data_IF_478592961159
#
_entry.id   IF_478592961159
#
_cell.length_a   1.000
_cell.length_b   1.000
_cell.length_c   1.000
_cell.angle_alpha   90.00
_cell.angle_beta   90.00
_cell.angle_gamma   90.00
#
_symmetry.space_group_name_H-M   'P 1'
#
loop_
_entity.id
_entity.type
_entity.pdbx_description
1 polymer ?
#
# COMPACT_ATOMS: atom_id res chain seq x y z
N UNK A 1 21.86 -3.38 -2.54
CA UNK A 1 21.08 -2.85 -1.45
C UNK A 1 21.41 -3.61 -0.39
N UNK A 2 21.18 -3.34 0.77
CA UNK A 2 20.89 -4.41 2.23
C UNK A 2 19.64 -4.73 1.66
N UNK A 3 19.78 -6.12 2.17
CA UNK A 3 18.38 -6.98 2.18
C UNK A 3 17.86 -6.99 3.79
N UNK A 4 17.05 -6.66 3.94
CA UNK A 4 16.12 -6.39 5.03
C UNK A 4 15.47 -7.70 5.14
N UNK A 5 15.60 -8.30 6.61
CA UNK A 5 15.00 -9.24 6.78
C UNK A 5 13.83 -8.99 8.04
N UNK A 6 12.45 -9.43 7.88
CA UNK A 6 11.73 -8.58 8.42
C UNK A 6 11.70 -9.64 10.23
N UNK A 7 11.23 -8.93 11.06
CA UNK A 7 11.02 -9.68 12.10
C UNK A 7 10.05 -11.32 11.89
N UNK A 8 10.67 -11.92 12.76
CA UNK A 8 9.81 -13.50 12.81
C UNK A 8 8.45 -13.66 13.29
N UNK A 9 8.01 -13.26 13.98
CA UNK A 9 6.56 -12.77 14.22
C UNK A 9 5.54 -12.48 13.08
N UNK A 10 6.49 -11.06 12.49
CA UNK A 10 5.12 -10.82 11.08
C UNK A 10 5.42 -11.62 10.21
N UNK A 11 6.60 -12.23 9.93
CA UNK A 11 6.82 -13.36 8.67
C UNK A 11 6.04 -14.75 8.93
N UNK A 12 5.14 -15.33 10.50
CA UNK A 12 4.48 -16.19 10.74
C UNK A 12 2.95 -15.24 10.10
N UNK A 13 2.82 -14.62 11.27
CA UNK A 13 1.77 -13.59 10.87
C UNK A 13 1.20 -13.64 9.06
N UNK A 14 2.24 -13.15 8.29
CA UNK A 14 1.89 -12.88 7.14
C UNK A 14 1.54 -14.67 6.29
N UNK A 15 2.38 -15.58 6.76
CA UNK A 15 2.21 -16.70 6.63
C UNK A 15 0.87 -17.49 6.59
N UNK A 16 0.02 -17.34 8.14
CA UNK A 16 -1.11 -17.47 8.69
C UNK A 16 -1.98 -16.40 7.54
N UNK A 17 -2.06 -15.14 7.48
CA UNK A 17 -2.56 -14.69 6.58
C UNK A 17 -3.21 -14.99 5.08
N UNK A 18 -2.05 -15.53 4.37
CA UNK A 18 -1.94 -16.37 3.32
C UNK A 18 -2.72 -17.99 3.41
N UNK A 19 -2.95 -18.49 4.34
CA UNK A 19 -3.73 -19.27 4.47
C UNK A 19 -3.09 -20.63 3.84
N UNK A 20 -2.05 -20.68 3.62
CA UNK A 20 -1.02 -21.76 2.66
C UNK A 20 -1.64 -23.16 3.41
N UNK A 21 -2.63 -23.95 2.32
CA UNK A 21 -2.54 -25.46 2.80
C UNK A 21 -1.74 -26.96 1.91
N UNK A 22 -1.90 -27.74 2.24
CA UNK A 22 -1.20 -29.10 1.22
C UNK A 22 -1.71 -29.20 0.29
N UNK A 23 -1.18 -29.14 -1.08
CA UNK A 23 -0.76 -29.46 -2.37
C UNK A 23 -1.30 -27.96 -3.04
N UNK A 24 -1.11 -26.58 -2.51
CA UNK A 24 -1.02 -25.38 -3.32
C UNK A 24 -0.08 -24.94 -3.93
N UNK A 25 0.27 -24.36 -4.74
CA UNK A 25 0.49 -23.14 -5.77
C UNK A 25 0.81 -22.16 -5.51
N UNK A 26 1.66 -21.83 -4.63
CA UNK A 26 2.18 -21.01 -4.15
C UNK A 26 3.41 -19.80 -5.13
N UNK A 27 2.65 -18.64 -4.97
CA UNK A 27 4.03 -17.49 -5.96
C UNK A 27 4.43 -16.36 -4.22
N UNK A 28 5.42 -15.96 -3.99
CA UNK A 28 6.29 -14.96 -3.52
C UNK A 28 6.77 -14.29 -4.31
N UNK A 29 6.40 -13.00 -4.30
CA UNK A 29 7.11 -11.68 -5.10
C UNK A 29 7.97 -11.09 -3.66
N UNK A 30 9.77 -11.11 -3.92
CA UNK A 30 10.45 -10.18 -3.07
C UNK A 30 10.95 -11.17 -2.15
N UNK A 31 10.88 -12.88 -2.79
CA UNK A 31 11.58 -13.65 -1.39
C UNK A 31 12.91 -13.61 -0.74
N UNK A 32 13.93 -12.55 -1.14
CA UNK A 32 14.99 -11.69 -0.20
C UNK A 32 15.54 -13.20 0.23
N UNK A 33 15.80 -13.66 1.15
CA UNK A 33 16.67 -14.75 1.52
C UNK A 33 15.69 -16.08 1.49
N UNK A 34 14.63 -15.60 0.95
CA UNK A 34 13.98 -17.16 0.93
C UNK A 34 13.58 -17.91 2.40
N UNK A 35 13.26 -16.38 3.45
CA UNK A 35 12.99 -17.90 4.59
C UNK A 35 11.93 -17.99 4.93
N UNK A 36 10.26 -16.83 4.22
CA UNK A 36 9.13 -17.03 4.09
C UNK A 36 8.95 -18.19 3.14
N UNK A 37 9.31 -18.13 2.13
CA UNK A 37 9.27 -19.05 0.82
C UNK A 37 10.05 -19.90 1.45
N UNK A 38 10.45 -20.73 2.41
CA UNK A 38 10.91 -22.50 2.92
C UNK A 38 9.72 -22.34 3.98
N UNK A 39 9.46 -21.40 4.87
CA UNK A 39 8.06 -21.73 5.74
C UNK A 39 6.65 -22.27 4.96
N UNK A 40 6.21 -21.36 3.67
CA UNK A 40 5.41 -21.55 2.61
C UNK A 40 5.35 -23.31 2.22
N UNK A 41 6.69 -23.64 1.53
CA UNK A 41 7.03 -24.46 0.98
C UNK A 41 6.55 -25.75 2.22
N UNK A 42 6.86 -25.51 3.34
CA UNK A 42 6.74 -26.54 4.43
C UNK A 42 4.86 -26.59 4.72
N UNK A 43 4.37 -25.20 4.53
CA UNK A 43 3.26 -25.40 4.73
C UNK A 43 2.36 -26.21 3.21
N UNK A 44 2.79 -26.02 2.46
CA UNK A 44 2.32 -26.40 0.80
C UNK A 44 2.83 -28.14 1.11
N UNK A 45 3.04 -28.79 1.70
CA UNK A 45 3.70 -29.89 1.49
C UNK A 45 4.23 -30.58 0.83
N UNK A 46 4.38 -32.15 0.64
CA UNK A 46 5.31 -32.16 -0.50
C UNK A 46 4.29 -32.18 -2.24
N UNK A 47 3.23 -32.31 -2.23
CA UNK A 47 2.36 -32.30 -3.29
C UNK A 47 1.91 -30.65 -3.69
N UNK A 48 2.33 -29.59 -3.21
CA UNK A 48 2.63 -28.47 -3.45
C UNK A 48 3.65 -27.89 -3.75
N UNK A 49 3.63 -26.61 -4.90
CA UNK A 49 4.77 -25.97 -5.05
C UNK A 49 5.00 -24.69 -5.30
N UNK A 50 5.78 -23.52 -4.77
CA UNK A 50 6.45 -22.67 -4.14
C UNK A 50 6.90 -21.95 -5.13
N UNK A 51 7.06 -20.86 -5.18
CA UNK A 51 8.19 -20.58 -6.26
C UNK A 51 8.00 -18.86 -6.06
N UNK A 52 9.19 -18.75 -5.57
CA UNK A 52 9.93 -17.26 -5.27
C UNK A 52 10.20 -16.13 -6.55
N UNK A 53 10.16 -15.16 -6.63
CA UNK A 53 10.67 -13.93 -7.29
C UNK A 53 11.65 -13.08 -7.14
N UNK A 54 13.03 -12.85 -7.31
CA UNK A 54 13.90 -11.57 -6.15
C UNK A 54 14.25 -11.61 -7.54
N UNK A 55 14.36 -10.09 -7.32
CA UNK A 55 15.12 -8.76 -8.48
C UNK A 55 16.24 -8.88 -8.31
N UNK A 56 16.90 -9.10 -7.12
CA UNK A 56 18.31 -9.00 -6.94
C UNK A 56 19.16 -10.45 -6.87
N UNK A 57 19.65 -10.96 -8.06
CA UNK A 57 20.12 -12.12 -8.50
C UNK A 57 21.03 -12.31 -7.22
N UNK A 58 22.06 -11.59 -6.45
CA UNK A 58 22.82 -12.33 -5.19
C UNK A 58 21.63 -12.56 -4.25
N UNK A 59 20.55 -12.13 -3.74
CA UNK A 59 19.68 -12.81 -3.05
C UNK A 59 18.90 -13.37 -3.19
N UNK A 60 18.82 -13.82 -4.72
CA UNK A 60 17.56 -15.24 -5.32
C UNK A 60 19.05 -16.42 -5.02
N UNK A 61 20.25 -16.02 -5.65
CA UNK A 61 21.18 -17.22 -5.30
C UNK A 61 21.50 -17.66 -3.79
N UNK A 62 21.12 -17.07 -2.84
CA UNK A 62 21.19 -17.05 -1.42
C UNK A 62 19.98 -17.90 -0.90
N UNK A 63 18.60 -17.29 -1.80
CA UNK A 63 17.89 -18.27 -1.41
C UNK A 63 17.57 -19.77 -1.85
N UNK A 64 18.24 -19.75 -3.08
CA UNK A 64 18.19 -20.82 -3.58
C UNK A 64 19.40 -22.02 -2.90
N UNK A 65 20.38 -21.43 -2.29
CA UNK A 65 21.27 -21.96 -1.02
C UNK A 65 20.15 -22.15 0.23
N UNK A 66 19.81 -21.42 1.17
CA UNK A 66 18.92 -21.68 2.06
C UNK A 66 17.71 -22.80 1.84
N UNK A 67 16.76 -22.59 1.02
CA UNK A 67 16.08 -24.02 0.49
C UNK A 67 16.81 -24.99 0.41
N UNK A 68 17.82 -25.30 -0.21
CA UNK A 68 18.47 -26.44 -0.55
C UNK A 68 18.82 -26.80 0.95
N UNK A 69 19.67 -26.19 1.74
CA UNK A 69 19.88 -26.54 3.45
C UNK A 69 18.78 -26.92 4.35
N UNK A 70 17.58 -26.02 3.77
CA UNK A 70 16.05 -26.58 4.51
C UNK A 70 15.54 -27.89 3.99
N UNK A 71 15.84 -28.23 3.14
CA UNK A 71 15.50 -29.85 2.82
C UNK A 71 14.19 -29.38 1.54
N UNK A 72 13.92 -27.75 1.39
CA UNK A 72 12.61 -27.24 0.44
C UNK A 72 12.40 -27.55 -1.03
N UNK A 73 12.54 -29.03 -1.54
CA UNK A 73 12.33 -29.58 -2.49
C UNK A 73 11.30 -29.25 -3.72
N UNK A 74 10.35 -28.33 -2.66
CA UNK A 74 8.88 -28.36 -3.51
C UNK A 74 8.96 -26.95 -3.86
N UNK A 75 10.51 -25.99 -3.45
CA UNK A 75 9.91 -24.54 -3.82
C UNK A 75 11.65 -24.43 -4.23
N UNK A 76 11.43 -23.50 -5.34
CA UNK A 76 12.18 -22.88 -6.30
C UNK A 76 12.51 -20.96 -6.27
N UNK A 77 13.83 -20.72 -5.70
CA UNK A 77 13.98 -19.18 -6.35
C UNK A 77 13.88 -19.17 -7.41
N UNK A 78 13.60 -17.84 -8.07
CA UNK A 78 13.93 -17.04 -9.32
C UNK A 78 14.29 -15.98 -10.10
N UNK A 79 15.40 -15.96 -10.63
CA UNK A 79 15.61 -14.42 -10.66
C UNK A 79 14.71 -14.13 -11.54
N UNK A 80 14.10 -12.37 -11.33
CA UNK A 80 13.60 -12.02 -12.34
C UNK A 80 12.88 -10.61 -11.77
N UNK A 81 12.17 -9.69 -12.48
CA UNK A 81 11.35 -8.90 -12.41
C UNK A 81 10.19 -9.00 -11.63
N UNK A 82 9.19 -8.96 -10.94
CA UNK A 82 8.16 -9.49 -10.08
C UNK A 82 7.59 -10.56 -10.85
N UNK A 83 6.15 -9.48 -10.80
CA UNK A 83 5.04 -10.50 -11.72
C UNK A 83 5.27 -11.07 -13.02
N UNK A 84 6.38 -10.70 -13.67
CA UNK A 84 6.74 -10.60 -14.86
C UNK A 84 7.63 -11.98 -15.08
N UNK A 85 8.36 -12.21 -14.48
CA UNK A 85 8.79 -13.56 -14.22
C UNK A 85 8.17 -14.85 -12.89
N UNK A 86 7.67 -14.65 -12.61
CA UNK A 86 6.24 -15.68 -12.01
C UNK A 86 6.20 -16.79 -12.74
N UNK A 87 6.47 -17.17 -14.08
CA UNK A 87 6.04 -18.01 -15.06
C UNK A 87 4.95 -18.41 -14.97
N UNK A 88 3.75 -18.98 -15.81
CA UNK A 88 2.54 -19.63 -15.89
C UNK A 88 1.47 -19.43 -14.50
N UNK A 89 0.37 -18.93 -14.28
CA UNK A 89 -0.17 -19.43 -13.58
C UNK A 89 -1.02 -20.42 -13.60
N UNK A 90 -2.28 -20.94 -12.82
CA UNK A 90 -2.87 -20.44 -11.88
C UNK A 90 -2.12 -20.01 -10.48
N UNK A 91 -2.28 -19.87 -9.43
CA UNK A 91 -1.66 -20.04 -8.04
C UNK A 91 -2.60 -19.69 -7.37
N UNK A 92 -2.74 -20.90 -6.44
CA UNK A 92 -3.80 -20.65 -5.17
C UNK A 92 -3.45 -19.24 -4.40
N UNK A 93 -2.24 -19.36 -4.12
CA UNK A 93 -1.73 -18.35 -3.37
C UNK A 93 -0.57 -17.39 -4.10
N UNK A 94 -1.17 -16.06 -3.66
CA UNK A 94 0.09 -14.97 -3.97
C UNK A 94 0.19 -14.40 -2.77
N UNK A 95 1.70 -13.84 -2.68
CA UNK A 95 2.16 -12.82 -1.52
C UNK A 95 3.43 -12.32 -2.01
N UNK A 96 3.38 -11.15 -1.84
CA UNK A 96 4.43 -9.77 -2.10
C UNK A 96 4.99 -9.54 -0.66
N UNK A 97 6.33 -9.46 -0.48
CA UNK A 97 6.95 -9.15 0.58
C UNK A 97 7.68 -7.72 0.00
N UNK A 98 7.53 -7.01 -1.05
CA UNK A 98 7.21 -5.28 -1.16
C UNK A 98 6.26 -4.79 -2.05
N UNK A 99 6.42 -3.28 -1.19
CA UNK A 99 5.19 -2.70 -1.29
C UNK A 99 5.14 -2.07 -3.03
N UNK A 100 3.52 -2.20 -3.32
CA UNK A 100 3.28 -1.64 -4.73
C UNK A 100 2.05 -0.48 -4.61
N UNK A 101 2.55 0.16 -5.30
CA UNK A 101 1.47 1.26 -5.61
C UNK A 101 0.55 1.04 -6.88
N UNK A 102 1.40 0.49 -7.55
CA UNK A 102 0.36 -0.25 -8.94
C UNK A 102 0.66 -1.41 -9.47
N UNK A 103 -0.25 -2.06 -9.93
CA UNK A 103 0.32 -3.97 -10.32
C UNK A 103 -0.30 -3.26 -11.98
N UNK A 104 0.79 -4.75 -12.34
CA UNK A 104 0.24 -5.03 -13.75
C UNK A 104 -0.77 -5.65 -13.81
N UNK A 105 -1.71 -5.84 -15.04
CA UNK A 105 -3.40 -6.39 -15.35
C UNK A 105 -3.22 -7.96 -15.27
N UNK A 106 -2.03 -8.69 -15.36
CA UNK A 106 -1.64 -10.08 -15.08
C UNK A 106 -1.95 -10.68 -13.47
N UNK A 107 -1.56 -10.21 -12.87
CA UNK A 107 -2.57 -10.02 -11.14
C UNK A 107 -3.71 -10.54 -10.89
N UNK A 108 -4.66 -10.25 -12.23
CA UNK A 108 -6.17 -10.23 -11.68
C UNK A 108 -5.90 -11.97 -12.48
N UNK A 109 -5.22 -12.61 -13.38
CA UNK A 109 -5.22 -13.94 -14.14
C UNK A 109 -4.41 -14.68 -13.20
N UNK A 110 -3.41 -14.50 -12.41
CA UNK A 110 -2.10 -15.24 -11.90
C UNK A 110 -2.69 -15.97 -10.50
N UNK A 111 -4.57 -15.56 -9.99
CA UNK A 111 -5.03 -16.31 -9.05
C UNK A 111 -5.58 -17.21 -9.57
N UNK A 112 -6.23 -18.40 -9.23
CA UNK A 112 -7.14 -19.39 -9.04
C UNK A 112 -8.40 -18.67 -8.44
N UNK A 113 -9.55 -18.98 -8.91
CA UNK A 113 -10.91 -18.82 -8.30
C UNK A 113 -10.82 -18.74 -6.81
N UNK A 114 -10.99 -18.32 -5.84
CA UNK A 114 -11.39 -18.54 -4.51
C UNK A 114 -9.74 -18.33 -4.38
N UNK A 115 -8.66 -18.38 -4.86
CA UNK A 115 -7.74 -18.16 -4.59
C UNK A 115 -7.31 -16.84 -3.28
N UNK A 116 -6.21 -16.63 -3.03
CA UNK A 116 -6.09 -15.40 -1.70
C UNK A 116 -4.73 -14.91 -2.35
N UNK A 117 -4.69 -13.41 -2.30
CA UNK A 117 -3.90 -12.75 -2.48
C UNK A 117 -3.00 -11.79 -1.01
N UNK A 118 -1.97 -11.73 -0.68
CA UNK A 118 -1.67 -11.07 0.20
C UNK A 118 -0.45 -9.96 -0.06
N UNK A 119 -1.27 -8.64 -0.47
CA UNK A 119 -0.26 -7.66 -1.08
C UNK A 119 -0.51 -6.03 -0.22
N UNK A 120 1.26 -5.51 0.14
CA UNK A 120 1.47 -5.10 0.39
C UNK A 120 1.21 -3.62 -0.50
N UNK A 121 0.00 -2.20 -0.39
CA UNK A 121 -0.50 -1.61 -0.74
C UNK A 121 -0.36 0.04 -0.34
N UNK A 122 0.67 0.75 -1.29
CA UNK A 122 1.19 1.69 -1.02
C UNK A 122 -0.14 3.07 -1.43
N UNK A 123 -0.29 4.00 -0.43
CA UNK A 123 -0.60 5.77 -0.61
C UNK A 123 0.08 6.55 -1.05
N UNK A 124 -0.75 7.24 -1.27
CA UNK A 124 0.17 8.90 -1.43
C UNK A 124 0.68 9.28 -0.06
N UNK A 125 1.54 9.64 0.54
CA UNK A 125 1.73 9.61 1.54
C UNK A 125 2.90 8.89 2.46
N UNK A 126 2.11 8.26 3.63
CA UNK A 126 2.85 7.37 4.71
C UNK A 126 2.07 6.22 5.01
N UNK A 127 0.41 6.21 4.27
CA UNK A 127 -0.46 4.90 4.08
C UNK A 127 -0.01 4.46 3.73
N UNK A 128 0.80 2.60 4.04
CA UNK A 128 0.95 1.56 3.25
C UNK A 128 -0.18 0.31 4.70
N UNK A 129 -0.81 -0.39 3.67
CA UNK A 129 -1.55 -1.10 4.37
C UNK A 129 -1.33 -2.51 3.48
N UNK A 130 -1.44 -3.97 4.29
CA UNK A 130 -1.50 -5.04 3.35
C UNK A 130 -2.59 -5.81 3.42
N UNK A 131 -3.05 -6.04 2.20
CA UNK A 131 -4.56 -6.10 1.98
C UNK A 131 -4.59 -7.94 1.40
N UNK A 132 -5.84 -8.23 2.69
CA UNK A 132 -6.03 -9.98 2.09
C UNK A 132 -7.03 -10.17 0.79
N UNK A 133 -6.44 -10.30 -0.29
CA UNK A 133 -7.46 -10.19 -1.44
C UNK A 133 -7.90 -11.21 -2.06
N UNK A 134 -8.77 -11.72 -1.84
CA UNK A 134 -9.94 -12.76 -2.45
C UNK A 134 -9.96 -12.75 -4.06
N UNK A 135 -10.25 -13.50 -5.11
CA UNK A 135 -10.08 -13.48 -6.18
C UNK A 135 -11.89 -13.55 -6.45
N UNK A 136 -12.51 -12.69 -7.21
CA UNK A 136 -14.20 -12.77 -7.28
C UNK A 136 -14.17 -12.48 -9.01
N UNK A 137 -14.27 -13.45 -9.73
CA UNK A 137 -14.70 -13.00 -11.46
C UNK A 137 -13.45 -12.44 -11.83
N UNK A 138 -13.61 -11.21 -12.55
CA UNK A 138 -13.07 -10.42 -12.50
C UNK A 138 -11.79 -9.64 -11.62
N UNK A 139 -12.26 -9.52 -10.38
CA UNK A 139 -11.63 -8.70 -9.48
C UNK A 139 -10.99 -9.77 -8.42
N UNK A 140 -10.07 -8.57 -7.96
CA UNK A 140 -9.58 -9.18 -6.54
C UNK A 140 -10.49 -8.33 -5.32
N UNK A 141 -10.84 -8.85 -4.36
CA UNK A 141 -12.01 -7.98 -3.55
C UNK A 141 -10.65 -8.32 -1.63
N UNK A 142 -10.89 -7.46 -1.29
CA UNK A 142 -10.52 -7.27 0.72
C UNK A 142 -11.20 -7.52 1.22
N UNK A 143 -11.02 -8.97 2.06
CA UNK A 143 -11.77 -9.36 3.05
C UNK A 143 -11.16 -8.63 4.66
N UNK A 144 -9.56 -8.05 4.53
CA UNK A 144 -9.21 -8.10 5.26
C UNK A 144 -7.91 -6.95 5.21
N UNK A 145 -7.71 -5.99 6.16
CA UNK A 145 -6.91 -5.02 5.91
C UNK A 145 -5.97 -5.12 7.23
N UNK A 146 -4.60 -4.74 7.12
CA UNK A 146 -3.46 -4.21 7.85
C UNK A 146 -2.83 -3.26 7.97
N UNK A 147 -1.94 -2.66 9.24
CA UNK A 147 -0.96 -1.62 8.47
C UNK A 147 0.02 -2.69 8.14
N UNK A 148 0.95 -2.10 7.88
CA UNK A 148 2.41 -2.63 7.17
C UNK A 148 3.52 -1.79 6.90
N UNK A 149 5.21 -2.06 6.90
CA UNK A 149 5.86 -1.27 6.28
C UNK A 149 6.51 -2.10 5.46
N UNK A 150 6.95 -1.75 4.08
CA UNK A 150 7.82 -3.07 3.59
C UNK A 150 8.77 -2.32 2.74
N UNK A 151 9.89 -2.86 1.93
CA UNK A 151 10.49 -1.93 0.78
C UNK A 151 9.67 -1.97 -0.46
N UNK A 152 9.62 -0.93 -0.91
CA UNK A 152 9.58 -0.62 -2.26
C UNK A 152 9.27 -1.12 -3.47
N UNK A 153 8.45 -1.61 -3.94
CA UNK A 153 8.61 -2.51 -5.41
C UNK A 153 9.49 -1.74 -6.19
N UNK A 154 10.37 -2.53 -6.81
CA UNK A 154 11.38 -2.44 -7.75
C UNK A 154 11.04 -2.86 -8.82
N UNK A 155 12.02 -2.38 -10.18
CA UNK A 155 12.01 -2.98 -11.28
C UNK A 155 10.64 -2.16 -12.10
N UNK A 156 10.06 -2.53 -13.11
CA UNK A 156 8.99 -2.39 -14.26
C UNK A 156 7.91 -1.84 -13.34
N UNK A 157 7.06 -2.47 -12.50
CA UNK A 157 5.86 -2.18 -11.60
C UNK A 157 6.46 -1.63 -10.12
N UNK A 158 7.77 -0.97 -10.51
CA UNK A 158 8.12 -0.49 -9.47
C UNK A 158 7.56 1.50 -9.44
N UNK A 159 7.33 2.24 -8.34
CA UNK A 159 7.31 3.47 -8.39
C UNK A 159 8.05 4.48 -8.23
N UNK A 160 8.19 5.71 -8.75
CA UNK A 160 9.28 6.77 -8.51
C UNK A 160 8.42 6.95 -7.29
N UNK A 161 9.35 7.13 -6.16
CA UNK A 161 9.45 7.80 -4.75
C UNK A 161 8.67 9.48 -5.18
N UNK A 162 9.57 10.24 -5.90
CA UNK A 162 8.99 11.09 -6.32
C UNK A 162 7.56 11.79 -7.06
N UNK A 163 6.71 10.97 -7.40
CA UNK A 163 5.68 10.74 -7.51
C UNK A 163 4.70 10.74 -6.69
N UNK A 164 4.71 9.51 -5.85
CA UNK A 164 4.72 9.65 -4.46
C UNK A 164 4.33 10.57 -3.18
N UNK A 165 5.56 11.29 -3.28
CA UNK A 165 6.06 12.15 -2.42
C UNK A 165 7.12 12.89 -2.83
N UNK A 166 7.12 14.19 -3.59
CA UNK A 166 7.64 15.16 -4.04
C UNK A 166 8.57 15.81 -3.07
N UNK A 167 9.39 16.46 -3.56
CA UNK A 167 9.89 17.75 -2.31
C UNK A 167 8.88 18.48 -2.61
N UNK A 168 8.76 19.69 -1.80
CA UNK A 168 7.83 20.39 -1.85
C UNK A 168 8.33 21.77 -2.22
N UNK A 169 9.97 21.91 -1.96
CA UNK A 169 10.29 23.01 -3.12
C UNK A 169 10.72 22.96 -4.49
N UNK A 170 10.06 21.50 -4.83
CA UNK A 170 10.38 20.88 -6.37
C UNK A 170 8.97 20.95 -7.19
N UNK A 171 7.33 20.82 -6.10
CA UNK A 171 6.20 21.03 -6.57
C UNK A 171 6.16 22.53 -7.28
N UNK A 172 5.57 22.44 -8.27
CA UNK A 172 5.74 23.58 -9.41
C UNK A 172 4.07 24.01 -9.31
N UNK A 173 3.15 23.48 -8.73
CA UNK A 173 2.23 23.75 -8.39
C UNK A 173 2.09 24.56 -6.77
N UNK A 174 2.57 24.37 -6.40
CA UNK A 174 2.65 25.50 -4.90
C UNK A 174 3.36 26.49 -4.82
N UNK A 175 4.76 25.69 -5.74
CA UNK A 175 6.13 27.49 -5.98
C UNK A 175 5.08 28.52 -7.33
N UNK A 176 3.88 28.36 -7.72
CA UNK A 176 3.32 29.06 -8.81
C UNK A 176 2.15 29.80 -7.35
N UNK A 177 2.24 29.87 -6.37
CA UNK A 177 1.10 30.19 -5.63
C UNK A 177 1.86 30.59 -4.61
N UNK A 178 1.49 32.48 -4.45
CA UNK A 178 1.74 32.99 -2.77
C UNK A 178 0.95 32.55 -1.63
N UNK A 179 1.52 32.11 -0.91
CA UNK A 179 0.44 32.01 0.48
C UNK A 179 -0.55 33.48 1.09
N UNK A 180 -1.81 32.80 1.35
CA UNK A 180 -2.61 34.13 1.32
C UNK A 180 -3.59 33.62 2.64
N UNK A 181 -3.92 34.28 3.30
CA UNK A 181 -4.40 34.08 4.92
C UNK A 181 -3.53 34.00 5.77
N UNK A 182 -4.07 33.46 6.84
CA UNK A 182 -3.11 33.20 8.41
C UNK A 182 -3.20 32.20 8.17
N UNK A 183 -2.16 31.29 8.77
CA UNK A 183 -2.33 29.97 9.32
C UNK A 183 -3.43 29.87 10.30
N UNK A 184 -3.70 28.43 9.78
CA UNK A 184 -4.70 27.85 11.06
C UNK A 184 -4.75 26.36 11.52
N UNK A 185 -4.91 26.40 12.71
CA UNK A 185 -4.46 24.88 13.47
C UNK A 185 -5.46 23.98 12.93
N UNK A 186 -4.54 22.75 12.78
CA UNK A 186 -5.55 21.53 12.75
C UNK A 186 -5.98 20.48 13.92
N UNK A 187 -6.82 21.05 14.45
CA UNK A 187 -7.29 19.94 15.73
C UNK A 187 -8.03 18.57 15.31
N UNK A 188 -7.44 17.80 15.65
CA UNK A 188 -8.18 15.87 15.47
C UNK A 188 -8.87 15.94 16.85
N UNK A 189 -9.21 16.84 17.31
CA UNK A 189 -9.88 16.40 18.73
C UNK A 189 -9.52 15.35 19.66
N UNK A 190 -10.62 14.43 19.79
CA UNK A 190 -10.21 13.08 20.92
C UNK A 190 -9.14 12.61 20.33
N UNK A 191 -8.79 11.19 20.92
CA UNK A 191 -7.63 10.29 20.72
C UNK A 191 -8.39 9.03 20.12
N UNK A 192 -7.88 8.81 18.91
CA UNK A 192 -8.47 8.13 18.29
C UNK A 192 -8.56 6.94 19.04
N UNK A 193 -9.60 6.09 19.42
CA UNK A 193 -9.59 4.39 20.02
C UNK A 193 -8.32 3.97 19.63
N UNK A 194 -7.45 3.80 18.04
CA UNK A 194 -6.71 2.67 18.32
C UNK A 194 -5.28 3.58 18.82
N UNK A 195 -4.54 3.52 19.48
CA UNK A 195 -3.64 3.76 20.56
C UNK A 195 -2.40 3.41 19.02
N UNK A 196 -2.44 2.68 18.04
CA UNK A 196 -1.25 2.10 17.54
C UNK A 196 -0.99 3.50 16.44
N UNK A 197 -2.23 4.35 16.12
CA UNK A 197 -2.02 4.90 14.98
C UNK A 197 -2.18 6.73 15.38
N UNK A 198 -1.31 7.75 15.47
CA UNK A 198 -1.37 9.11 15.37
C UNK A 198 -2.68 9.37 14.32
N UNK A 199 -3.67 10.76 15.05
CA UNK A 199 -4.80 10.85 14.52
C UNK A 199 -4.39 11.57 13.10
N UNK A 200 -3.24 12.05 13.02
CA UNK A 200 -2.59 12.57 11.51
C UNK A 200 -2.57 11.68 10.42
N UNK A 201 -1.72 10.34 11.10
CA UNK A 201 -1.50 9.47 10.08
C UNK A 201 -2.45 8.77 9.69
N UNK A 202 -3.77 8.79 10.30
CA UNK A 202 -5.01 8.23 10.27
C UNK A 202 -5.68 8.84 9.36
N UNK A 203 -5.87 10.22 9.41
CA UNK A 203 -6.54 10.97 8.17
C UNK A 203 -5.62 11.29 7.03
N UNK A 204 -4.55 11.38 7.05
CA UNK A 204 -3.83 10.78 5.20
C UNK A 204 -4.09 9.89 5.06
N UNK A 205 -4.39 8.58 5.43
CA UNK A 205 -4.84 7.76 4.83
C UNK A 205 -6.20 7.80 4.83
N UNK A 206 -6.86 8.45 5.50
CA UNK A 206 -8.42 8.93 4.50
C UNK A 206 -8.18 9.64 3.64
N UNK A 207 -7.49 10.63 3.85
CA UNK A 207 -7.39 11.54 2.11
C UNK A 207 -6.59 10.75 0.99
N UNK A 208 -5.73 10.07 1.20
CA UNK A 208 -5.27 9.40 0.26
C UNK A 208 -6.11 8.67 -0.24
N UNK A 209 -7.08 7.82 -0.30
CA UNK A 209 -8.31 7.22 -0.58
C UNK A 209 -9.42 7.79 -1.67
N UNK A 210 -9.51 8.96 -0.50
CA UNK A 210 -10.89 9.51 -0.41
C UNK A 210 -10.93 10.49 -1.59
N UNK A 211 -9.91 11.39 -1.52
CA UNK A 211 -9.34 12.98 -1.97
C UNK A 211 -8.88 12.71 -3.56
N UNK A 212 -8.95 12.90 -4.77
CA UNK A 212 -8.10 13.27 -5.94
C UNK A 212 -6.95 14.17 -5.74
N UNK A 213 -7.36 14.71 -5.19
CA UNK A 213 -6.50 16.60 -5.25
C UNK A 213 -5.47 16.21 -3.80
N UNK A 214 -5.74 15.23 -3.20
CA UNK A 214 -4.55 14.83 -2.38
C UNK A 214 -2.68 15.04 -2.37
N UNK A 215 -1.98 15.59 -1.57
CA UNK A 215 -0.64 15.89 -2.39
C UNK A 215 -0.09 15.03 -0.82
N UNK A 216 0.98 14.79 -1.01
CA UNK A 216 2.09 14.46 0.23
C UNK A 216 3.41 15.08 -0.32
N UNK A 217 4.38 15.77 0.57
CA UNK A 217 5.93 16.48 0.36
C UNK A 217 6.78 16.05 1.32
N UNK A 218 7.64 15.68 0.76
CA UNK A 218 8.64 16.28 1.95
C UNK A 218 9.20 17.77 2.20
N UNK A 219 9.34 17.86 3.30
CA UNK A 219 9.56 19.16 3.59
C UNK A 219 11.60 19.42 4.08
N UNK A 220 12.51 18.48 4.32
CA UNK A 220 13.73 18.69 4.94
C UNK A 220 14.17 18.47 3.91
N UNK A 221 15.73 18.79 4.00
CA UNK A 221 17.06 18.17 3.03
C UNK A 221 17.09 16.64 3.86
N UNK A 222 17.03 15.38 3.13
CA UNK A 222 17.57 14.15 3.46
C UNK A 222 16.51 12.90 2.51
N UNK A 223 17.12 12.00 1.73
CA UNK A 223 16.59 11.10 1.55
C UNK A 223 16.18 9.88 2.21
N UNK A 224 16.26 10.13 3.68
CA UNK A 224 15.80 8.45 4.15
C UNK A 224 14.92 7.96 4.61
N UNK A 225 14.39 6.89 4.41
CA UNK A 225 12.89 6.49 4.27
C UNK A 225 12.18 6.98 5.59
N UNK A 226 11.06 7.58 4.67
CA UNK A 226 10.23 7.87 6.03
C UNK A 226 10.27 7.17 7.02
N UNK A 227 10.08 7.70 8.68
CA UNK A 227 10.05 6.96 9.48
C UNK A 227 8.61 6.01 10.18
N UNK A 228 8.36 4.92 10.29
CA UNK A 228 7.10 4.33 10.68
C UNK A 228 5.83 5.25 10.79
N UNK A 229 6.10 6.20 11.56
CA UNK A 229 5.30 7.30 12.31
C UNK A 229 5.28 8.53 11.53
N UNK A 230 5.66 8.82 10.76
CA UNK A 230 5.97 10.21 10.20
C UNK A 230 6.69 11.06 10.92
N UNK A 231 7.73 11.56 10.67
CA UNK A 231 8.34 13.28 11.32
C UNK A 231 7.46 14.32 10.50
N UNK A 232 6.71 14.86 11.64
CA UNK A 232 6.02 15.64 11.44
C UNK A 232 6.76 17.28 10.47
N UNK A 233 8.16 17.78 11.18
CA UNK A 233 8.63 17.94 10.48
C UNK A 233 9.49 18.07 8.98
N UNK A 234 9.62 16.90 8.41
CA UNK A 234 9.42 16.30 7.31
C UNK A 234 9.07 15.89 6.21
N UNK A 235 7.62 16.03 6.78
CA UNK A 235 6.14 15.75 5.79
C UNK A 235 5.72 16.67 5.69
N UNK A 236 5.16 17.44 5.09
CA UNK A 236 3.52 17.98 4.59
C UNK A 236 2.38 17.17 3.67
N UNK A 237 0.90 17.31 4.37
CA UNK A 237 -0.01 16.77 3.28
C UNK A 237 -0.62 17.96 3.18
N UNK A 238 -1.63 18.00 2.18
CA UNK A 238 -2.80 18.77 1.42
C UNK A 238 -3.52 18.18 0.12
N UNK A 239 -3.83 19.18 -0.33
CA UNK A 239 -4.48 19.63 -1.02
C UNK A 239 -4.08 20.29 -2.56
N UNK A 240 -4.17 19.93 -3.70
CA UNK A 240 -3.85 20.82 -4.80
C UNK A 240 -5.07 20.88 -5.98
N UNK A 241 -5.24 21.78 -6.23
CA UNK A 241 -6.69 22.31 -6.72
C UNK A 241 -6.05 23.18 -8.09
N UNK A 242 -5.48 22.36 -9.37
CA UNK A 242 -4.73 23.08 -10.62
C UNK A 242 -6.38 24.19 -11.14
N UNK A 243 -7.37 23.74 -11.20
CA UNK A 243 -8.53 24.66 -11.87
C UNK A 243 -8.58 25.31 -11.14
N UNK A 244 -8.81 25.46 -9.67
CA UNK A 244 -9.01 27.08 -9.14
C UNK A 244 -7.96 27.38 -8.75
N UNK A 245 -6.65 27.09 -8.89
CA UNK A 245 -5.25 27.85 -8.05
C UNK A 245 -5.18 27.75 -7.10
N UNK A 246 -5.33 27.07 -6.35
CA UNK A 246 -5.74 26.54 -5.16
C UNK A 246 -4.51 25.53 -4.68
N UNK A 247 -4.00 25.52 -3.38
CA UNK A 247 -3.46 24.47 -3.00
C UNK A 247 -3.44 24.88 -1.10
N UNK A 248 -3.38 23.78 -0.25
CA UNK A 248 -3.58 24.17 0.78
C UNK A 248 -1.92 22.89 1.45
N UNK A 249 -1.03 23.30 2.47
CA UNK A 249 -0.25 22.44 3.10
C UNK A 249 -0.53 22.58 4.70
N UNK A 250 -0.70 21.23 5.10
CA UNK A 250 -0.60 21.14 6.33
C UNK A 250 0.73 20.49 7.04
N UNK A 251 1.12 21.14 7.88
CA UNK A 251 2.97 20.54 8.60
C UNK A 251 2.94 21.05 9.71
N UNK A 252 3.47 20.27 11.09
CA UNK A 252 3.08 20.24 11.86
C UNK A 252 2.21 21.28 12.99
N UNK A 253 1.24 20.63 12.82
CA UNK A 253 -0.35 20.86 13.48
C UNK A 253 -0.92 22.30 12.67
N UNK A 254 -0.30 23.01 11.77
CA UNK A 254 -0.61 24.25 10.97
C UNK A 254 -0.58 24.04 9.87
N UNK A 255 -2.27 24.45 9.36
CA UNK A 255 -2.52 24.81 7.52
C UNK A 255 -2.48 25.88 7.37
N UNK A 256 -1.81 25.63 5.79
CA UNK A 256 -1.20 26.91 4.90
C UNK A 256 -2.10 27.23 3.58
N UNK A 257 -2.86 28.42 3.37
CA UNK A 257 -3.10 28.03 1.81
C UNK A 257 -2.36 29.36 1.01
N UNK A 258 -2.54 28.44 -0.43
CA UNK A 258 -1.80 29.61 -1.40
C UNK A 258 -3.10 29.18 -2.54
N UNK A 259 -2.53 30.43 -3.00
CA UNK A 259 -4.03 31.01 -3.57
C UNK A 259 -5.11 31.02 -3.05
N UNK A 260 -6.23 30.15 -3.94
CA UNK A 260 -7.34 30.52 -3.51
C UNK A 260 -7.94 29.52 -2.28
N UNK A 261 -8.40 30.23 -1.33
CA UNK A 261 -8.75 29.08 0.20
C UNK A 261 -9.54 28.03 -0.11
N UNK A 262 -9.71 27.76 -1.47
CA UNK A 262 -11.10 26.80 -1.68
C UNK A 262 -10.55 25.23 -0.86
N UNK A 263 -9.07 25.10 -1.32
CA UNK A 263 -8.66 24.08 -0.59
C UNK A 263 -8.83 23.56 0.44
N UNK A 264 -8.21 24.77 1.10
CA UNK A 264 -8.23 25.01 2.84
C UNK A 264 -9.45 24.32 3.32
N UNK A 265 -10.28 25.13 2.85
CA UNK A 265 -12.16 24.75 3.24
C UNK A 265 -12.47 23.04 2.74
N UNK A 266 -12.10 22.63 1.99
CA UNK A 266 -12.43 21.20 1.37
C UNK A 266 -11.45 20.75 2.63
N UNK A 267 -10.24 21.03 3.26
CA UNK A 267 -9.66 19.93 4.37
C UNK A 267 -10.55 20.11 5.19
N UNK A 268 -10.95 21.21 5.85
CA UNK A 268 -11.44 21.19 6.84
C UNK A 268 -12.62 20.30 6.89
N UNK A 269 -13.64 20.21 5.68
CA UNK A 269 -14.95 19.84 5.27
C UNK A 269 -14.32 18.07 5.62
N UNK A 270 -13.14 17.15 4.90
CA UNK A 270 -12.75 16.24 4.85
C UNK A 270 -12.22 16.07 6.40
N UNK A 271 -11.80 16.83 7.48
CA UNK A 271 -11.66 16.48 8.91
C UNK A 271 -12.94 16.50 9.58
N UNK A 272 -13.91 17.38 9.14
CA UNK A 272 -15.11 17.28 10.07
C UNK A 272 -16.06 16.05 9.30
N UNK A 273 -15.70 15.33 8.58
CA UNK A 273 -16.37 13.92 7.72
C UNK A 273 -16.07 12.82 8.39
N UNK A 274 -14.51 13.22 8.49
CA UNK A 274 -13.58 11.63 9.10
C UNK A 274 -14.16 11.69 10.60
N UNK A 275 -13.99 12.85 11.56
CA UNK A 275 -14.35 12.86 12.64
C UNK A 275 -15.71 12.31 12.67
N UNK A 276 -16.94 12.40 12.46
CA UNK A 276 -17.95 11.96 12.17
C UNK A 276 -18.48 10.69 12.19
N UNK A 277 -17.32 9.94 11.70
CA UNK A 277 -17.12 8.64 11.12
C UNK A 277 -16.15 7.78 12.42
N UNK A 278 -15.56 8.76 13.54
CA UNK A 278 -15.42 7.62 14.87
C UNK A 278 -13.83 8.11 14.13
N UNK A 279 -13.13 8.82 13.52
CA UNK A 279 -11.94 9.04 12.55
C UNK A 279 -11.07 7.77 12.32
N UNK A 280 -11.88 6.76 10.95
CA UNK A 280 -11.32 5.42 11.02
C UNK A 280 -10.02 5.59 10.30
N UNK A 281 -9.08 4.44 10.57
CA UNK A 281 -7.66 4.42 10.47
C UNK A 281 -7.66 3.53 9.12
N UNK A 282 -6.59 3.18 8.24
CA UNK A 282 -5.92 2.66 7.09
C UNK A 282 -6.73 1.25 7.26
N UNK A 283 -7.14 0.82 8.27
CA UNK A 283 -7.45 -0.67 8.17
C UNK A 283 -8.75 -0.68 7.78
N UNK A 284 -9.89 0.28 8.52
CA UNK A 284 -11.40 0.41 8.34
C UNK A 284 -11.51 0.74 6.44
N UNK A 285 -10.54 0.82 5.69
CA UNK A 285 -10.81 1.01 4.32
C UNK A 285 -10.77 -1.10 3.69
N UNK A 286 -11.78 -0.97 2.82
CA UNK A 286 -11.87 -2.06 1.85
C UNK A 286 -11.11 -1.81 0.53
N UNK A 287 -10.66 -2.40 -0.16
CA UNK A 287 -9.94 -2.57 -1.46
C UNK A 287 -10.61 -3.27 -2.63
N UNK A 288 -10.73 -3.15 -3.11
CA UNK A 288 -11.13 -3.78 -4.88
C UNK A 288 -10.49 -3.35 -5.65
N UNK A 289 -10.05 -4.33 -6.72
CA UNK A 289 -8.76 -4.32 -7.97
C UNK A 289 -9.77 -4.78 -9.31
N UNK A 290 -9.45 -3.97 -10.63
CA UNK A 290 -10.20 -4.54 -11.16
C UNK A 290 -9.34 -4.15 -12.81
N UNK A 291 -9.99 -4.75 -13.60
CA UNK A 291 -9.27 -4.10 -14.90
C UNK A 291 -9.53 -2.71 -15.29
N UNK A 292 -9.10 -2.05 -15.84
CA UNK A 292 -9.24 -0.32 -16.41
C UNK A 292 -10.82 -0.48 -17.06
N UNK A 293 -11.40 0.65 -16.74
CA UNK A 293 -12.71 0.69 -17.36
C UNK A 293 -14.17 -0.51 -16.38
N UNK A 294 -13.50 -0.93 -15.97
CA UNK A 294 -14.38 -2.11 -15.08
C UNK A 294 -15.46 -1.70 -14.20
N UNK A 295 -16.14 -2.24 -13.26
CA UNK A 295 -17.22 -1.64 -12.37
C UNK A 295 -16.95 -2.23 -11.50
N UNK A 296 -17.25 -1.19 -9.95
CA UNK A 296 -17.19 -1.59 -8.44
C UNK A 296 -17.65 -2.87 -8.65
N UNK A 297 -16.50 -3.62 -7.88
CA UNK A 297 -16.90 -5.07 -7.35
C UNK A 297 -17.64 -5.47 -6.13
N UNK A 298 -18.06 -4.37 -5.41
CA UNK A 298 -19.11 -3.42 -4.67
C UNK A 298 -20.66 -3.14 -4.82
N UNK A 299 -21.19 -3.99 -4.26
CA UNK A 299 -22.54 -2.73 -4.24
C UNK A 299 -22.64 -1.31 -3.69
N UNK A 300 -22.12 -1.24 -2.79
CA UNK A 300 -22.27 0.14 -1.88
C UNK A 300 -21.19 0.82 -2.72
N UNK A 301 -21.47 2.29 -1.92
CA UNK A 301 -20.63 3.22 -2.66
C UNK A 301 -18.98 2.86 -2.32
N UNK A 302 -17.97 3.27 -3.46
CA UNK A 302 -16.63 2.85 -3.31
C UNK A 302 -15.96 4.15 -4.46
N UNK A 303 -14.69 4.61 -4.14
CA UNK A 303 -14.41 6.26 -4.87
C UNK A 303 -12.96 4.84 -5.63
N UNK A 304 -13.10 5.40 -7.11
CA UNK A 304 -12.29 4.80 -7.86
C UNK A 304 -11.12 5.89 -8.16
N UNK A 305 -9.21 5.04 -7.81
CA UNK A 305 -8.59 5.27 -8.88
C UNK A 305 -7.82 5.26 -9.49
N UNK A 306 -7.47 5.56 -10.45
CA UNK A 306 -6.82 4.54 -11.68
C UNK A 306 -5.45 4.56 -11.15
N UNK A 307 -4.28 3.60 -11.30
CA UNK A 307 -3.00 3.00 -11.43
C UNK A 307 -2.72 2.14 -12.20
N UNK A 308 -1.56 2.88 -12.91
CA UNK A 308 -1.35 2.42 -14.22
C UNK A 308 -2.78 1.68 -15.12
N UNK A 309 -2.37 0.24 -15.33
CA UNK A 309 -3.52 -0.67 -15.76
C UNK A 309 -4.65 -0.52 -15.38
N UNK A 310 -5.10 -0.54 -14.10
CA UNK A 310 -5.79 -1.27 -13.54
C UNK A 310 -6.85 0.06 -12.30
N UNK A 311 -7.86 -0.01 -12.12
CA UNK A 311 -8.73 0.56 -11.27
C UNK A 311 -8.67 0.30 -9.68
N UNK A 312 -8.50 1.16 -8.73
CA UNK A 312 -8.28 0.42 -7.29
C UNK A 312 -9.87 1.23 -6.75
N UNK A 313 -10.57 0.36 -5.95
CA UNK A 313 -11.79 0.54 -5.47
C UNK A 313 -11.76 0.86 -4.37
N UNK A 314 -12.12 1.85 -3.32
CA UNK A 314 -11.49 2.17 -2.15
C UNK A 314 -12.86 2.52 -1.35
N UNK A 315 -13.50 1.82 -0.65
CA UNK A 315 -14.20 1.77 -0.06
C UNK A 315 -14.30 1.62 1.89
N UNK A 316 -15.17 2.58 2.46
CA UNK A 316 -15.14 2.42 4.03
C UNK A 316 -16.12 1.54 4.54
N UNK A 317 -15.30 0.68 5.07
CA UNK A 317 -16.05 -0.71 5.90
C UNK A 317 -17.23 -0.44 6.64
N UNK A 318 -18.24 -1.08 6.64
CA UNK A 318 -19.34 -0.95 8.08
C UNK A 318 -18.67 -0.46 9.41
N UNK A 319 -19.03 -0.32 10.26
CA UNK A 319 -18.44 0.14 12.12
C UNK A 319 -18.37 -1.47 12.46
N UNK A 320 -18.84 -2.42 12.22
CA UNK A 320 -18.53 -3.60 12.53
C UNK A 320 -17.85 -5.04 11.62
N UNK A 321 -17.19 -4.32 10.71
CA UNK A 321 -16.00 -4.75 10.59
C UNK A 321 -15.11 -3.92 10.22
N UNK A 322 -14.90 -2.81 10.71
CA UNK A 322 -13.20 -2.04 10.88
C UNK A 322 -12.67 -3.08 11.64
N UNK A 323 -12.76 -3.93 12.48
CA UNK A 323 -11.92 -4.37 13.84
C UNK A 323 -10.45 -5.12 12.79
#
# INVERSE_FOLDING_TARGET
MPASCSEPGFIFHLAELLDVRPGHRVLEIGCGTGWLLAILAHAAGPDGTVVGVEINPALQALAARNLAAAGATNAIAVAGDGLAAAGPGPFDRIIMTASAWQLPTRILSLLTEDGLAVLPIRNKGLSEEIHVLERRGPALVSRLTRLCRFVPLTGRDGADENLLMPRLTADPDIARLGETGRPRSLDFGQPIPDRMMPPALAFTAWMSKLEPRFRAWRLGPGDGPPSLFGDPERHGFGLVDKSAGSATLWRAGQVIAYGDESTRDALFDHLARWTAQDGPTGYAFGLGITAARGTSPVSHHAYRKRRGPLDFWWWLRPPAERL
#
